data_IF_490181649788
#
_entry.id   IF_490181649788
#
_cell.length_a   1.000
_cell.length_b   1.000
_cell.length_c   1.000
_cell.angle_alpha   90.00
_cell.angle_beta   90.00
_cell.angle_gamma   90.00
#
_symmetry.space_group_name_H-M   'P 1'
#
loop_
_entity.id
_entity.type
_entity.pdbx_description
1 polymer ?
#
# COMPACT_ATOMS: atom_id res chain seq x y z
N UNK A 1 -7.39 1.22 1.99
CA UNK A 1 -7.33 -0.05 2.03
C UNK A 1 -5.58 0.09 2.85
N UNK A 2 -5.32 -1.05 3.93
CA UNK A 2 -3.86 -1.08 3.94
C UNK A 2 -3.72 -2.71 3.01
N UNK A 3 -2.67 -2.08 2.28
CA UNK A 3 -2.06 -3.37 1.76
C UNK A 3 -0.43 -3.34 2.40
N UNK A 4 0.06 -5.14 2.98
CA UNK A 4 0.91 -4.75 4.20
C UNK A 4 1.79 -6.06 4.30
N UNK A 5 3.19 -6.02 4.75
CA UNK A 5 3.76 -7.45 4.68
C UNK A 5 3.66 -7.85 5.73
N UNK A 6 4.39 -9.05 5.89
CA UNK A 6 4.36 -9.93 7.02
C UNK A 6 4.42 -9.49 8.72
N UNK A 7 5.17 -8.79 8.48
CA UNK A 7 5.78 -7.71 9.73
C UNK A 7 4.48 -7.07 10.60
N UNK A 8 3.95 -6.49 9.40
CA UNK A 8 2.87 -5.62 10.20
C UNK A 8 1.87 -6.44 11.25
N UNK A 9 1.70 -5.55 12.31
CA UNK A 9 0.96 -5.98 13.16
C UNK A 9 -0.99 -5.94 13.04
N UNK A 10 -1.66 -6.74 11.86
CA UNK A 10 -2.50 -6.56 11.22
C UNK A 10 -3.76 -6.98 12.12
N UNK A 11 -3.60 -8.19 13.28
CA UNK A 11 -4.19 -8.67 14.05
C UNK A 11 -4.42 -7.35 15.22
N UNK A 12 -3.76 -6.87 15.87
CA UNK A 12 -3.93 -5.55 16.91
C UNK A 12 -4.60 -4.61 16.32
N UNK A 13 -4.75 -4.04 15.13
CA UNK A 13 -5.41 -3.32 14.48
C UNK A 13 -6.78 -2.71 14.63
N UNK A 14 -7.30 -3.94 14.90
CA UNK A 14 -9.24 -3.81 15.26
C UNK A 14 -9.49 -3.72 13.72
N UNK A 15 -9.21 -3.92 12.59
CA UNK A 15 -9.60 -3.53 11.55
C UNK A 15 -10.10 -5.25 11.08
N UNK A 16 -11.11 -5.30 10.19
CA UNK A 16 -11.15 -6.42 8.98
C UNK A 16 -9.94 -6.74 8.18
N UNK A 17 -9.64 -8.24 8.96
CA UNK A 17 -7.90 -8.71 7.72
C UNK A 17 -8.33 -9.62 6.98
N UNK A 18 -8.08 -9.30 6.00
CA UNK A 18 -7.86 -10.21 4.36
C UNK A 18 -6.27 -10.60 4.43
N UNK A 19 -6.34 -12.15 4.89
CA UNK A 19 -5.16 -13.15 5.20
C UNK A 19 -4.88 -13.85 3.56
N UNK A 20 -3.70 -13.25 3.05
CA UNK A 20 -3.12 -14.05 1.35
C UNK A 20 -2.26 -15.04 2.50
N UNK A 21 -2.21 -16.25 2.02
CA UNK A 21 -1.14 -17.17 2.06
C UNK A 21 -0.59 -17.20 0.58
N UNK A 22 0.52 -17.61 1.16
CA UNK A 22 1.63 -17.86 -0.43
C UNK A 22 1.98 -16.91 -1.11
N UNK A 23 1.06 -15.47 -0.76
CA UNK A 23 1.65 -14.56 -1.55
C UNK A 23 2.05 -13.17 -0.96
N UNK A 24 3.41 -12.46 -1.60
CA UNK A 24 3.63 -11.33 -1.51
C UNK A 24 3.25 -9.97 -1.85
N UNK A 25 3.70 -8.57 -1.75
CA UNK A 25 2.90 -7.56 -2.21
C UNK A 25 2.83 -7.28 -3.92
N UNK A 26 3.74 -7.78 -4.27
CA UNK A 26 3.88 -7.25 -5.74
C UNK A 26 2.48 -8.12 -6.14
N UNK A 27 2.40 -10.05 -6.42
CA UNK A 27 1.43 -10.24 -6.35
C UNK A 27 -0.31 -9.66 -5.77
N UNK A 28 -0.11 -9.32 -4.67
CA UNK A 28 -1.23 -9.31 -4.10
C UNK A 28 -1.81 -7.47 -4.76
N UNK A 29 -0.63 -6.71 -4.46
CA UNK A 29 -0.57 -5.47 -5.70
C UNK A 29 -1.35 -5.39 -6.94
N UNK A 30 -1.00 -6.70 -7.91
CA UNK A 30 -1.63 -6.82 -9.36
C UNK A 30 -2.62 -7.04 -9.12
N UNK A 31 -3.34 -7.67 -8.66
CA UNK A 31 -5.11 -8.34 -8.13
C UNK A 31 -5.53 -7.35 -7.66
N UNK A 32 -5.17 -6.89 -6.30
CA UNK A 32 -6.53 -5.56 -6.07
C UNK A 32 -6.28 -4.65 -7.25
N UNK A 33 -5.07 -3.73 -7.65
CA UNK A 33 -5.44 -3.01 -8.50
C UNK A 33 -6.04 -3.23 -9.68
N UNK A 34 -6.10 -4.70 -10.54
CA UNK A 34 -7.14 -5.25 -11.64
C UNK A 34 -8.55 -4.40 -11.29
N UNK A 35 -9.04 -4.28 -10.08
CA UNK A 35 -10.22 -4.12 -9.65
C UNK A 35 -10.68 -2.91 -9.04
N UNK A 36 -9.51 -2.24 -8.24
CA UNK A 36 -9.79 -1.21 -7.38
C UNK A 36 -8.94 -0.14 -7.78
N UNK A 37 -10.11 1.12 -8.35
CA UNK A 37 -9.90 1.79 -9.02
C UNK A 37 -9.21 3.15 -7.81
N UNK A 38 -7.75 3.89 -7.72
CA UNK A 38 -7.67 4.51 -6.98
C UNK A 38 -8.16 6.11 -7.33
N UNK A 39 -8.03 6.60 -6.40
CA UNK A 39 -8.43 8.04 -6.10
C UNK A 39 -7.96 9.16 -7.28
N UNK A 40 -8.58 9.45 -7.89
CA UNK A 40 -8.07 10.44 -9.39
C UNK A 40 -8.59 12.28 -8.43
N UNK A 41 -8.71 12.10 -7.85
CA UNK A 41 -9.54 13.54 -6.90
C UNK A 41 -8.33 13.96 -6.57
N UNK A 42 -7.33 13.27 -5.42
CA UNK A 42 -6.37 13.72 -5.00
C UNK A 42 -4.73 13.13 -4.84
N UNK A 43 -3.99 14.32 -4.60
CA UNK A 43 -2.42 13.86 -5.07
C UNK A 43 -2.39 12.81 -5.23
N UNK A 44 -2.32 11.93 -3.73
CA UNK A 44 -1.24 11.05 -3.71
C UNK A 44 -2.44 9.41 -3.01
N UNK A 45 -2.84 8.90 -4.01
CA UNK A 45 -4.52 7.65 -4.08
C UNK A 45 -2.86 6.73 -3.47
N UNK A 46 -2.25 6.53 -3.37
CA UNK A 46 -1.29 5.63 -2.86
C UNK A 46 0.35 6.03 -2.22
N UNK A 47 0.23 5.75 -1.09
CA UNK A 47 1.11 6.03 0.08
C UNK A 47 1.96 5.04 0.41
N UNK A 48 3.43 5.60 0.73
CA UNK A 48 4.29 4.27 1.46
C UNK A 48 4.92 4.99 2.75
N UNK A 49 5.39 4.04 3.36
CA UNK A 49 6.26 4.28 4.54
C UNK A 49 7.35 4.69 4.24
N UNK A 50 7.97 5.81 4.30
CA UNK A 50 9.46 6.11 4.61
C UNK A 50 10.64 5.56 4.87
N UNK A 51 11.41 5.45 3.58
CA UNK A 51 12.61 4.25 3.59
C UNK A 51 13.72 4.51 5.02
N UNK A 52 13.99 4.41 6.30
CA UNK A 52 15.04 4.83 6.87
C UNK A 52 15.67 5.70 7.32
N UNK A 53 14.18 6.77 7.79
CA UNK A 53 13.99 7.83 7.98
C UNK A 53 14.72 9.26 6.28
N UNK A 54 14.56 8.54 5.76
CA UNK A 54 14.57 9.25 4.10
C UNK A 54 13.65 9.39 3.40
N UNK A 55 13.19 10.72 3.11
CA UNK A 55 12.30 10.99 2.06
C UNK A 55 11.91 10.66 0.86
N UNK A 56 13.59 10.19 0.23
CA UNK A 56 13.50 9.98 -1.20
C UNK A 56 14.18 8.98 -1.66
N UNK A 57 14.43 8.30 -0.27
CA UNK A 57 14.79 6.72 -0.61
C UNK A 57 13.85 5.57 -1.07
N UNK A 58 13.42 4.56 -1.75
CA UNK A 58 13.17 3.82 -1.69
C UNK A 58 13.58 2.66 -1.75
N UNK A 59 12.36 1.47 -2.09
CA UNK A 59 12.79 -0.26 -2.03
C UNK A 59 12.77 -0.29 -3.90
N UNK A 60 12.86 -1.86 -3.88
CA UNK A 60 12.51 -2.20 -5.15
C UNK A 60 11.40 -2.76 -4.91
N UNK A 61 10.85 -3.10 -3.68
CA UNK A 61 9.30 -3.46 -3.92
C UNK A 61 8.60 -2.29 -3.66
N UNK A 62 9.00 -0.71 -3.63
CA UNK A 62 8.10 0.12 -3.41
C UNK A 62 7.92 0.71 -4.94
N UNK A 63 9.24 1.10 -5.83
CA UNK A 63 9.12 0.89 -7.49
C UNK A 63 8.70 -0.02 -7.68
N UNK A 64 8.06 -1.24 -7.93
CA UNK A 64 7.31 -2.17 -8.48
C UNK A 64 6.05 -1.85 -8.57
N UNK A 65 5.87 -1.26 -7.11
CA UNK A 65 4.22 -1.46 -6.51
C UNK A 65 3.28 -0.19 -7.40
N UNK A 66 4.55 0.80 -7.51
CA UNK A 66 4.23 2.29 -8.27
C UNK A 66 3.91 2.03 -9.24
N UNK A 67 4.81 1.15 -10.33
CA UNK A 67 4.56 0.49 -11.55
C UNK A 67 3.27 0.08 -12.21
N UNK A 68 3.09 -0.96 -10.99
CA UNK A 68 1.84 -1.76 -11.28
C UNK A 68 0.44 -0.62 -11.28
N UNK A 69 1.10 0.28 -10.19
CA UNK A 69 -0.26 1.11 -9.70
C UNK A 69 -0.57 2.25 -11.27
N UNK A 70 0.70 2.70 -11.53
CA UNK A 70 0.72 4.20 -12.68
C UNK A 70 0.21 2.97 -13.73
N UNK A 71 0.60 1.67 -14.49
CA UNK A 71 -0.22 0.50 -15.50
C UNK A 71 -1.77 0.50 -14.65
N UNK A 72 -1.73 -0.05 -14.10
CA UNK A 72 -3.35 0.28 -13.62
C UNK A 72 -3.95 1.18 -13.68
N UNK A 73 -3.74 2.24 -13.38
CA UNK A 73 -4.49 3.90 -13.75
C UNK A 73 -3.80 4.54 -15.37
N UNK A 74 -3.38 3.85 -15.83
CA UNK A 74 -2.78 4.40 -16.96
C UNK A 74 -2.39 6.25 -17.05
N UNK A 75 -1.56 6.25 -15.75
CA UNK A 75 -1.07 7.42 -15.94
C UNK A 75 -0.25 7.56 -14.86
N UNK A 76 1.45 7.97 -14.73
CA UNK A 76 1.97 8.47 -14.30
C UNK A 76 1.63 8.74 -12.44
N UNK A 77 2.21 7.73 -11.88
CA UNK A 77 1.71 8.14 -10.26
C UNK A 77 3.37 8.36 -9.27
N UNK A 78 2.73 8.90 -8.26
CA UNK A 78 3.48 9.26 -7.20
C UNK A 78 3.49 9.08 -6.02
N UNK A 79 4.53 8.62 -5.19
CA UNK A 79 4.04 8.00 -3.72
C UNK A 79 3.63 9.19 -2.96
N UNK A 80 2.38 9.32 -2.33
CA UNK A 80 2.98 10.18 -0.75
C UNK A 80 3.67 9.64 0.39
N UNK A 81 4.40 9.90 0.91
CA UNK A 81 5.45 9.55 1.48
C UNK A 81 5.20 9.76 2.90
N UNK A 82 5.10 8.52 4.15
CA UNK A 82 4.47 8.86 5.16
C UNK A 82 5.44 8.41 6.13
N UNK A 83 5.95 9.36 7.26
CA UNK A 83 7.28 8.63 7.91
C UNK A 83 6.42 7.47 8.79
N UNK A 84 7.39 6.71 9.51
CA UNK A 84 7.14 5.83 9.79
C UNK A 84 6.19 5.61 11.23
N UNK A 85 6.80 6.71 12.37
CA UNK A 85 5.74 6.66 12.96
C UNK A 85 4.44 7.04 12.52
N UNK A 86 4.41 8.17 11.84
CA UNK A 86 2.93 8.55 10.94
C UNK A 86 2.23 7.35 10.44
N UNK A 87 3.21 6.70 10.15
CA UNK A 87 1.86 5.43 9.34
C UNK A 87 1.19 4.56 9.91
N UNK A 88 1.52 4.09 11.11
CA UNK A 88 0.11 3.74 11.97
C UNK A 88 -0.96 4.12 12.34
N UNK A 89 -0.50 5.82 12.84
CA UNK A 89 -1.70 6.46 13.12
C UNK A 89 -2.42 6.59 11.61
N UNK A 90 -2.03 7.50 10.70
CA UNK A 90 -2.76 7.05 9.32
C UNK A 90 -3.52 6.20 8.69
N UNK A 91 -2.95 4.99 9.26
CA UNK A 91 -3.53 3.63 9.21
C UNK A 91 -4.80 3.15 10.06
N UNK A 92 -4.78 4.00 11.09
CA UNK A 92 -6.47 3.26 11.57
C UNK A 92 -7.37 4.12 10.96
N UNK A 93 -7.56 4.90 9.17
CA UNK A 93 -8.26 5.62 9.22
C UNK A 93 -8.74 4.66 7.85
N UNK A 94 -8.14 3.33 7.82
CA UNK A 94 -8.30 2.36 6.85
C UNK A 94 -9.67 1.59 7.03
N UNK A 95 -10.31 1.10 6.62
CA UNK A 95 -11.33 0.07 6.73
C UNK A 95 -11.01 -1.20 7.09
N UNK A 96 -10.11 -1.39 5.85
CA UNK A 96 -9.48 -3.41 6.21
C UNK A 96 -8.31 -3.02 5.74
N UNK A 97 -7.74 -4.18 6.32
CA UNK A 97 -6.12 -4.73 5.63
C UNK A 97 -5.78 -6.15 5.25
N UNK A 98 -4.91 -6.07 3.96
CA UNK A 98 -4.99 -7.44 3.48
C UNK A 98 -3.35 -7.05 3.66
N UNK A 99 -3.36 -8.55 4.82
CA UNK A 99 -1.89 -9.23 5.02
C UNK A 99 -1.27 -10.09 4.16
N UNK A 100 -0.32 -10.00 3.76
CA UNK A 100 0.60 -11.24 2.73
C UNK A 100 1.86 -11.66 3.65
N UNK A 101 2.25 -12.61 3.38
CA UNK A 101 3.66 -13.04 3.50
C UNK A 101 4.73 -12.24 2.72
N UNK A 102 4.77 -11.53 2.77
CA UNK A 102 6.06 -10.80 2.22
C UNK A 102 6.97 -10.43 2.98
N UNK A 103 7.92 -10.80 2.97
CA UNK A 103 9.48 -10.67 3.71
C UNK A 103 10.30 -9.78 3.73
N UNK A 104 9.83 -8.64 2.42
CA UNK A 104 10.67 -7.59 2.30
C UNK A 104 10.37 -6.56 2.90
N UNK A 105 11.33 -5.60 4.02
CA UNK A 105 10.63 -4.66 4.95
C UNK A 105 10.38 -3.28 3.84
N UNK A 106 9.37 -2.48 4.34
CA UNK A 106 9.13 -1.37 4.23
C UNK A 106 7.83 -1.58 3.26
N UNK A 107 7.55 -2.58 2.89
CA UNK A 107 6.40 -3.50 2.23
C UNK A 107 4.61 -2.97 3.07
N UNK A 108 4.61 -1.77 3.05
CA UNK A 108 3.37 -1.32 3.55
C UNK A 108 2.76 -0.02 3.27
N UNK A 109 1.52 -0.21 1.99
CA UNK A 109 1.27 1.06 1.52
C UNK A 109 -0.42 0.55 1.98
N UNK A 110 -0.65 2.65 1.67
CA UNK A 110 -2.23 2.95 2.00
C UNK A 110 -2.88 3.09 0.59
N UNK A 111 -4.04 2.37 0.40
CA UNK A 111 -4.41 2.86 -0.42
C UNK A 111 -5.75 3.40 -0.88
N UNK A 112 -6.04 4.36 -1.51
CA UNK A 112 -7.36 5.31 -1.52
C UNK A 112 -8.50 4.91 -2.46
N UNK A 113 -9.42 4.57 -2.61
CA UNK A 113 -10.50 3.98 -3.03
C UNK A 113 -11.13 5.34 -4.20
N UNK A 114 -10.67 4.95 -5.71
CA UNK A 114 -11.56 5.87 -6.37
C UNK A 114 -13.18 5.54 -6.72
N UNK A 115 -13.67 6.28 -7.37
CA UNK A 115 -14.95 5.93 -7.80
C UNK A 115 -14.84 5.70 -9.55
N UNK A 116 -15.59 4.64 -10.14
CA UNK A 116 -15.97 4.79 -11.66
C UNK A 116 -16.55 5.20 -12.28
N UNK A 117 -16.31 6.00 -13.06
CA UNK A 117 -17.29 6.88 -13.69
C UNK A 117 -17.90 6.38 -14.68
#
# INVERSE_FOLDING_TARGET
>A
MLLVDRNYPAAASGKPVIRLGEVGVRRAAKAILSVYPLDSFIDFPLERMEVEDDPVKTTSLQDDVLALASESEKRALEFGVIPRLDFYQRAQQAYAVVHTLEDQPYGCFILHKGVIF
#
